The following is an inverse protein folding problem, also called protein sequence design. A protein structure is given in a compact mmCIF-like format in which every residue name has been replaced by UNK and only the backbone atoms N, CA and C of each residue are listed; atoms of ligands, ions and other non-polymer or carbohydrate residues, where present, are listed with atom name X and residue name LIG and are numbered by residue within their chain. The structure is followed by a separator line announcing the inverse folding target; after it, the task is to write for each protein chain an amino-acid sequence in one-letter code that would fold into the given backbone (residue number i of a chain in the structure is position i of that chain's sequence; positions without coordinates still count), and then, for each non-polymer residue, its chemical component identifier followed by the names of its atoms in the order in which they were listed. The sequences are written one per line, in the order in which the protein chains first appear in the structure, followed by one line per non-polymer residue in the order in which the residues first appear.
data_IF_242116116412
#
_entry.id   IF_242116116412
#
_cell.length_a   1.000
_cell.length_b   1.000
_cell.length_c   1.000
_cell.angle_alpha   90.00
_cell.angle_beta   90.00
_cell.angle_gamma   90.00
#
_symmetry.space_group_name_H-M   'P 1'
#
loop_
_entity.id
_entity.type
_entity.pdbx_description
1 polymer ?
#
# COMPACT_ATOMS: atom_id res chain seq x y z
N UNK A 1 -0.44 -3.52 -11.51
CA UNK A 1 0.98 -3.74 -12.02
C UNK A 1 1.70 -2.90 -10.81
N UNK A 2 2.76 -3.10 -10.14
CA UNK A 2 3.63 -2.80 -8.98
C UNK A 2 4.77 -2.40 -9.48
N UNK A 3 4.75 -0.80 -9.29
CA UNK A 3 6.08 0.06 -9.00
C UNK A 3 6.45 0.28 -7.48
N UNK A 4 8.09 0.70 -8.00
CA UNK A 4 8.70 0.81 -6.26
C UNK A 4 9.37 1.95 -6.28
N UNK A 5 9.75 2.91 -5.74
CA UNK A 5 10.61 4.30 -5.85
C UNK A 5 11.28 4.07 -4.68
N UNK A 6 12.82 3.93 -4.22
CA UNK A 6 13.64 4.34 -3.34
C UNK A 6 13.82 5.53 -3.01
N UNK A 7 13.83 6.37 -1.74
CA UNK A 7 14.26 7.06 -1.51
C UNK A 7 15.43 6.96 0.03
N UNK A 8 17.08 6.48 -0.07
CA UNK A 8 17.62 6.10 1.10
C UNK A 8 17.04 4.77 1.78
N UNK A 9 16.39 4.80 2.74
CA UNK A 9 16.07 4.37 3.78
C UNK A 9 14.63 3.59 3.49
N UNK A 10 13.60 4.29 2.53
CA UNK A 10 12.32 4.23 2.85
C UNK A 10 12.24 3.98 0.49
N UNK A 11 11.01 3.02 0.80
CA UNK A 11 10.41 2.82 -0.53
C UNK A 11 9.39 3.19 -0.47
N UNK A 12 8.62 4.19 -1.64
CA UNK A 12 7.40 4.21 -1.98
C UNK A 12 7.01 2.91 -2.89
N UNK A 13 5.86 1.79 -2.72
CA UNK A 13 5.22 0.82 -3.67
C UNK A 13 4.03 1.37 -3.85
N UNK A 14 3.73 0.96 -5.18
CA UNK A 14 2.42 1.39 -5.69
C UNK A 14 2.08 -0.24 -6.38
N UNK A 15 0.43 -0.11 -6.46
CA UNK A 15 -0.10 -1.67 -6.78
C UNK A 15 -1.35 -1.56 -7.47
N UNK A 16 -1.98 -1.30 -8.45
CA UNK A 16 -3.40 -1.74 -8.66
C UNK A 16 -3.59 -2.70 -7.76
N UNK A 17 -5.23 -2.90 -7.38
CA UNK A 17 -5.72 -3.31 -6.56
C UNK A 17 -7.06 -3.51 -6.76
N UNK A 18 -7.53 -5.31 -6.99
CA UNK A 18 -8.91 -5.14 -7.33
C UNK A 18 -9.28 -6.32 -5.80
N UNK A 19 -10.25 -6.19 -5.14
CA UNK A 19 -10.56 -6.79 -3.72
C UNK A 19 -11.81 -6.45 -3.95
N UNK A 20 -12.05 -7.91 -3.16
CA UNK A 20 -13.17 -8.28 -2.58
C UNK A 20 -13.20 -8.97 -1.48
N UNK A 21 -13.96 -8.11 -0.74
CA UNK A 21 -14.17 -8.92 0.90
C UNK A 21 -15.44 -9.83 1.35
N UNK A 22 -15.12 -11.21 1.98
CA UNK A 22 -15.94 -12.33 1.50
C UNK A 22 -16.71 -11.60 2.56
N UNK A 23 -16.64 -11.07 3.88
CA UNK A 23 -17.55 -10.41 5.06
C UNK A 23 -17.40 -9.40 5.34
N UNK A 24 -18.10 -8.53 4.40
CA UNK A 24 -18.05 -7.33 4.33
C UNK A 24 -18.77 -6.40 5.46
N UNK A 25 -18.55 -5.80 5.75
CA UNK A 25 -19.53 -4.39 7.02
C UNK A 25 -20.24 -3.86 6.34
N UNK A 26 -21.53 -3.86 6.99
CA UNK A 26 -22.66 -2.89 6.03
C UNK A 26 -22.02 -1.47 5.30
N UNK A 27 -22.57 -1.50 4.50
CA UNK A 27 -21.97 -0.10 3.43
C UNK A 27 -20.95 -0.33 2.83
N UNK A 28 -20.39 -1.87 3.08
CA UNK A 28 -18.84 -1.64 2.27
C UNK A 28 -19.33 -2.93 1.35
N UNK A 29 -20.47 -3.44 0.71
CA UNK A 29 -20.15 -4.67 -0.25
C UNK A 29 -19.73 -4.03 -1.70
N UNK A 30 -20.22 -5.30 -2.24
CA UNK A 30 -18.87 -5.58 -3.76
C UNK A 30 -17.79 -5.52 -3.58
N UNK A 31 -17.12 -5.60 -5.00
CA UNK A 31 -15.50 -5.07 -5.56
C UNK A 31 -15.52 -4.07 -5.14
N UNK A 32 -14.02 -3.91 -4.92
CA UNK A 32 -13.05 -2.41 -4.91
C UNK A 32 -12.13 -2.38 -6.31
N UNK A 33 -11.77 -1.68 -6.49
CA UNK A 33 -10.70 -1.35 -7.28
C UNK A 33 -9.66 -0.05 -7.08
N UNK A 34 -8.80 0.19 -7.78
CA UNK A 34 -7.62 1.34 -7.55
C UNK A 34 -6.67 1.24 -7.08
N UNK A 35 -5.64 1.57 -6.32
CA UNK A 35 -4.20 1.49 -6.05
C UNK A 35 -3.98 1.62 -4.46
N UNK A 36 -3.06 1.06 -4.16
CA UNK A 36 -2.60 0.79 -2.69
C UNK A 36 -1.03 1.26 -2.87
N UNK A 37 -0.86 2.00 -1.68
CA UNK A 37 0.58 3.11 -1.75
C UNK A 37 0.56 2.48 -0.34
N UNK A 38 2.09 2.22 -0.39
CA UNK A 38 2.94 1.46 0.80
C UNK A 38 4.10 2.78 1.00
N UNK A 39 4.46 2.82 2.10
CA UNK A 39 5.72 3.31 2.68
C UNK A 39 6.58 2.24 3.45
N UNK A 40 7.57 1.99 2.32
CA UNK A 40 8.05 0.68 3.73
C UNK A 40 9.63 0.70 3.78
N UNK A 41 10.00 0.28 5.30
CA UNK A 41 11.47 0.59 5.07
C UNK A 41 12.55 -0.10 4.07
N UNK A 42 13.50 0.27 3.52
CA UNK A 42 14.47 0.13 2.70
C UNK A 42 15.72 -0.34 3.33
N UNK A 43 16.21 -1.61 3.03
CA UNK A 43 17.28 -2.69 4.18
C UNK A 43 18.27 -2.79 2.51
N UNK A 44 19.85 -2.50 3.20
CA UNK A 44 20.58 -2.86 2.61
C UNK A 44 21.21 -4.24 3.36
N UNK A 45 21.02 -4.98 2.21
CA UNK A 45 21.59 -6.17 2.74
C UNK A 45 22.84 -6.53 2.81
N UNK A 46 23.83 -7.76 3.69
CA UNK A 46 24.92 -8.48 3.50
C UNK A 46 25.64 -8.56 2.29
N UNK A 47 26.26 -8.38 2.24
CA UNK A 47 27.50 -8.28 0.59
C UNK A 47 27.93 -9.58 0.45
N UNK A 48 27.00 -10.35 -0.61
CA UNK A 48 26.80 -11.67 -0.74
C UNK A 48 28.57 -12.17 -2.05
N UNK A 49 29.48 -11.11 -2.53
CA UNK A 49 30.23 -11.81 -2.74
C UNK A 49 31.70 -11.02 -2.77
N UNK A 50 31.92 -10.76 -3.64
CA UNK A 50 33.38 -9.60 -3.77
C UNK A 50 33.64 -8.23 -3.26
N UNK A 51 34.08 -7.32 -2.73
CA UNK A 51 34.21 -6.00 -2.78
C UNK A 51 33.23 -5.47 -3.92
N UNK A 52 33.49 -5.87 -5.33
CA UNK A 52 32.42 -5.61 -5.73
C UNK A 52 30.96 -6.06 -6.31
N UNK A 53 30.76 -6.71 -5.72
CA UNK A 53 29.58 -7.30 -6.04
C UNK A 53 28.46 -6.27 -5.70
N UNK A 54 27.03 -6.02 -6.84
CA UNK A 54 26.12 -5.64 -5.75
C UNK A 54 25.66 -5.98 -4.42
N UNK A 55 24.56 -5.25 -3.87
CA UNK A 55 24.34 -5.53 -2.69
C UNK A 55 22.98 -5.71 -2.77
N UNK A 56 22.52 -6.81 -1.99
CA UNK A 56 20.73 -6.85 -2.06
C UNK A 56 20.58 -5.91 -1.75
N UNK A 57 19.14 -4.96 -1.96
CA UNK A 57 17.99 -4.39 -1.52
C UNK A 57 16.73 -4.83 -1.38
N UNK A 58 16.47 -4.61 0.13
CA UNK A 58 15.29 -5.41 0.33
C UNK A 58 14.31 -4.55 0.58
N UNK A 59 13.25 -4.38 0.18
CA UNK A 59 12.40 -3.35 0.76
C UNK A 59 11.05 -4.50 1.87
N UNK A 60 11.34 -3.77 3.00
CA UNK A 60 11.06 -4.48 4.20
C UNK A 60 9.78 -4.15 4.67
N UNK A 61 9.85 -3.69 5.87
CA UNK A 61 8.19 -3.54 6.87
C UNK A 61 7.68 -2.25 6.05
N UNK A 62 6.35 -2.68 6.20
CA UNK A 62 5.84 -1.40 5.97
C UNK A 62 5.25 -0.75 7.09
N UNK A 63 5.29 1.07 7.25
CA UNK A 63 4.92 1.70 8.30
C UNK A 63 3.76 2.44 7.82
N UNK A 64 3.34 2.44 6.60
CA UNK A 64 2.37 3.20 6.43
C UNK A 64 1.52 2.87 5.06
N UNK A 65 0.24 2.63 5.23
CA UNK A 65 -0.54 2.33 3.87
C UNK A 65 -1.60 2.89 3.27
N UNK A 66 -1.77 3.37 2.15
CA UNK A 66 -2.99 4.05 1.50
C UNK A 66 -3.79 3.00 1.10
N UNK A 67 -5.15 3.14 0.90
CA UNK A 67 -5.54 2.42 -0.10
C UNK A 67 -6.64 3.73 -0.50
N UNK A 68 -6.32 3.95 -2.14
CA UNK A 68 -7.06 4.91 -2.61
C UNK A 68 -8.06 4.04 -3.65
N UNK A 69 -9.08 3.89 -3.09
CA UNK A 69 -10.42 2.71 -3.61
C UNK A 69 -11.60 3.57 -3.79
N UNK A 70 -11.83 2.58 -5.25
CA UNK A 70 -13.73 3.04 -5.17
C UNK A 70 -14.46 2.09 -5.40
N UNK A 71 -16.01 1.99 -5.52
CA UNK A 71 -16.45 0.53 -6.20
C UNK A 71 -16.14 0.33 -7.58
N UNK A 72 -15.93 -0.82 -7.52
CA UNK A 72 -15.65 -0.98 -9.13
C UNK A 72 -16.52 -1.27 -10.23
N UNK A 73 -18.13 -0.76 -9.53
CA UNK A 73 -19.38 -0.52 -10.05
C UNK A 73 -19.57 0.97 -10.45
N UNK A 74 -18.95 1.76 -9.03
CA UNK A 74 -19.12 2.82 -9.54
C UNK A 74 -18.40 3.58 -10.50
N UNK A 75 -18.65 5.02 -10.61
CA UNK A 75 -17.77 6.26 -11.35
C UNK A 75 -16.29 5.90 -11.15
N UNK A 76 -15.65 6.07 -11.93
CA UNK A 76 -13.91 6.56 -11.46
C UNK A 76 -13.50 7.88 -11.03
N UNK A 77 -12.60 7.65 -10.49
CA UNK A 77 -12.65 8.95 -9.90
C UNK A 77 -13.03 9.27 -8.48
N UNK A 78 -13.95 8.29 -8.12
CA UNK A 78 -14.75 9.25 -6.87
C UNK A 78 -14.20 8.56 -5.84
N UNK A 79 -13.13 7.94 -5.34
CA UNK A 79 -12.48 7.57 -4.24
C UNK A 79 -13.43 7.45 -2.61
N UNK A 80 -14.61 7.02 -2.84
CA UNK A 80 -15.63 6.82 -2.08
C UNK A 80 -15.51 5.15 -1.04
N UNK A 81 -13.96 4.76 -1.34
CA UNK A 81 -13.12 3.48 -0.45
C UNK A 81 -11.88 4.07 0.51
N UNK A 82 -11.52 5.27 -0.01
CA UNK A 82 -10.33 5.70 0.19
C UNK A 82 -10.22 5.89 1.77
N UNK A 83 -8.78 5.33 1.97
CA UNK A 83 -8.73 5.41 4.22
C UNK A 83 -7.05 4.84 3.43
N UNK A 84 -6.45 5.44 4.88
CA UNK A 84 -4.93 4.86 5.29
C UNK A 84 -4.79 4.56 6.53
N UNK A 85 -3.59 3.92 6.84
CA UNK A 85 -3.59 2.92 7.92
C UNK A 85 -2.34 3.58 8.59
N UNK A 86 -2.54 4.62 9.70
CA UNK A 86 -1.29 5.42 9.85
C UNK A 86 0.14 4.44 10.91
N UNK A 87 -0.51 2.84 10.93
CA UNK A 87 0.79 2.48 11.60
C UNK A 87 0.04 0.55 11.12
N UNK A 88 1.35 -0.18 11.57
CA UNK A 88 0.90 -1.34 11.04
C UNK A 88 1.73 -2.31 12.13
N UNK A 89 1.50 -3.40 12.20
CA UNK A 89 1.76 -4.20 13.36
C UNK A 89 2.59 -5.66 12.30
N UNK A 90 3.69 -5.35 12.46
CA UNK A 90 4.51 -6.54 11.34
C UNK A 90 3.74 -6.42 10.18
N UNK A 91 3.03 -6.76 9.37
CA UNK A 91 2.64 -7.03 8.27
C UNK A 91 0.96 -6.75 8.17
N UNK A 92 0.44 -6.50 8.92
CA UNK A 92 -0.52 -6.26 9.37
C UNK A 92 -1.21 -4.63 9.39
N UNK A 93 -2.20 -4.31 8.78
CA UNK A 93 -2.61 -2.86 8.57
C UNK A 93 -3.26 -2.67 10.21
N UNK A 94 -3.00 -1.91 10.68
CA UNK A 94 -3.94 -1.34 11.78
C UNK A 94 -5.76 -0.47 11.71
N UNK A 95 -6.33 -0.06 12.35
CA UNK A 95 -7.00 0.44 11.81
C UNK A 95 -7.16 1.49 10.82
N UNK A 96 -8.39 1.35 9.79
CA UNK A 96 -8.43 2.23 9.21
C UNK A 96 -8.81 3.99 9.38
N UNK A 97 -8.39 4.78 9.07
CA UNK A 97 -8.65 6.13 9.01
C UNK A 97 -9.03 6.46 7.81
N UNK A 98 -10.54 7.33 7.55
CA UNK A 98 -11.56 7.64 6.58
C UNK A 98 -10.71 9.12 6.62
N UNK A 99 -10.13 9.83 6.22
CA UNK A 99 -10.03 11.38 5.68
C UNK A 99 -10.31 12.03 4.62
N UNK A 100 -11.14 13.00 4.84
CA UNK A 100 -12.30 13.84 3.64
C UNK A 100 -11.21 14.08 2.65
N UNK A 101 -10.08 14.62 3.20
CA UNK A 101 -8.56 14.86 2.09
C UNK A 101 -8.01 14.20 1.17
N UNK A 102 -8.38 12.89 0.98
CA UNK A 102 -8.87 11.57 0.24
C UNK A 102 -9.56 11.55 -0.87
N UNK A 103 -10.82 11.79 -0.27
CA UNK A 103 -11.47 11.80 -1.25
C UNK A 103 -12.52 12.86 -1.87
N UNK A 104 -11.54 14.34 -1.50
CA UNK A 104 -12.06 15.70 -2.27
C UNK A 104 -11.98 15.77 -3.98
#
# INVERSE_FOLDING_TARGET
MLQVFGFDRIGVLMSDLYFVDPSPGPGQEGAERGVRLEVRMLEQGRLTGSIYSARPIKVGQPIWRADLLETADGPPGSLNRAHHHPGLRNWEPGSRVFDPELSA
#
